data_IF_810527870552
#
_entry.id   IF_810527870552
#
_cell.length_a   1.000
_cell.length_b   1.000
_cell.length_c   1.000
_cell.angle_alpha   90.00
_cell.angle_beta   90.00
_cell.angle_gamma   90.00
#
_symmetry.space_group_name_H-M   'P 1'
#
loop_
_entity.id
_entity.type
_entity.pdbx_description
1 polymer ?
#
# COMPACT_ATOMS: atom_id res chain seq x y z
N UNK A 1 8.33 -5.06 36.36
CA UNK A 1 8.98 -4.59 37.36
C UNK A 1 10.25 -4.17 36.96
N UNK A 2 10.39 -2.80 36.44
CA UNK A 2 11.88 -2.02 35.89
C UNK A 2 12.51 -1.74 36.69
N UNK A 3 14.21 -1.88 36.23
CA UNK A 3 15.25 -1.08 36.35
C UNK A 3 14.84 0.60 37.02
N UNK A 4 13.95 0.84 36.94
CA UNK A 4 13.13 2.16 37.24
C UNK A 4 13.21 2.15 38.28
N UNK A 5 12.96 1.17 39.41
CA UNK A 5 13.25 1.16 40.91
C UNK A 5 14.32 1.32 41.74
N UNK A 6 15.14 1.31 40.65
CA UNK A 6 16.61 1.50 41.06
C UNK A 6 16.88 2.87 40.58
N UNK A 7 16.85 3.61 41.71
CA UNK A 7 17.37 5.58 41.96
C UNK A 7 18.75 5.42 41.24
N UNK A 8 19.21 4.99 40.99
CA UNK A 8 20.62 5.04 40.18
C UNK A 8 20.36 5.06 38.82
N UNK A 9 19.56 4.42 38.53
CA UNK A 9 19.35 4.00 37.36
C UNK A 9 18.30 4.77 36.15
N UNK A 10 17.66 5.50 37.34
CA UNK A 10 16.90 6.13 36.76
C UNK A 10 16.67 7.36 35.62
N UNK A 11 17.86 8.20 35.79
CA UNK A 11 17.95 9.21 34.59
C UNK A 11 18.45 8.81 33.18
N UNK A 12 19.52 7.35 33.20
CA UNK A 12 19.35 6.56 32.40
C UNK A 12 18.10 6.07 31.54
N UNK A 13 17.13 5.49 32.47
CA UNK A 13 16.23 5.07 31.70
C UNK A 13 15.31 5.91 30.93
N UNK A 14 15.04 7.11 31.57
CA UNK A 14 14.44 8.65 31.01
C UNK A 14 15.55 8.96 30.03
N UNK A 15 16.34 8.82 29.85
CA UNK A 15 17.58 9.30 29.04
C UNK A 15 17.35 8.03 27.59
N UNK A 16 17.31 6.65 27.41
CA UNK A 16 17.10 5.56 26.64
C UNK A 16 15.77 6.07 26.02
N UNK A 17 15.00 6.27 26.73
CA UNK A 17 13.45 6.84 26.80
C UNK A 17 13.41 7.37 25.33
N UNK A 18 14.00 8.68 25.68
CA UNK A 18 13.70 9.98 24.98
C UNK A 18 15.08 10.02 23.68
N UNK A 19 15.87 8.91 23.95
CA UNK A 19 16.97 9.16 22.99
C UNK A 19 16.59 7.89 22.00
N UNK A 20 15.58 7.03 22.53
CA UNK A 20 14.59 5.96 21.77
C UNK A 20 13.47 6.84 20.85
N UNK A 21 12.73 7.54 21.47
CA UNK A 21 11.70 8.25 20.57
C UNK A 21 12.50 9.45 19.67
N UNK A 22 13.34 10.10 19.91
CA UNK A 22 13.95 11.03 19.12
C UNK A 22 14.70 10.50 17.52
N UNK A 23 15.36 9.25 18.07
CA UNK A 23 15.88 8.23 16.59
C UNK A 23 14.24 7.57 16.06
N UNK A 24 13.51 7.13 16.57
CA UNK A 24 12.18 6.62 16.07
C UNK A 24 11.63 7.45 15.00
N UNK A 25 11.52 9.03 15.61
CA UNK A 25 11.03 10.46 14.94
C UNK A 25 11.60 10.47 13.63
N UNK A 26 13.07 10.56 13.80
CA UNK A 26 14.13 10.67 12.35
C UNK A 26 13.67 9.44 11.55
N UNK A 27 13.68 8.62 11.88
CA UNK A 27 13.91 7.10 10.89
C UNK A 27 12.09 7.16 10.18
N UNK A 28 11.40 8.06 11.00
CA UNK A 28 9.77 8.23 10.36
C UNK A 28 10.10 8.90 9.07
N UNK A 29 10.62 9.91 9.07
CA UNK A 29 11.31 11.54 8.59
C UNK A 29 11.74 10.27 7.10
N UNK A 30 12.99 9.95 7.54
CA UNK A 30 14.01 9.63 6.67
C UNK A 30 12.87 8.20 5.78
N UNK A 31 12.07 7.19 6.50
CA UNK A 31 11.19 6.50 5.72
C UNK A 31 10.30 7.13 4.86
N UNK A 32 9.34 8.04 5.25
CA UNK A 32 8.82 9.01 4.10
C UNK A 32 9.05 9.41 3.21
N UNK A 33 10.36 10.56 3.16
CA UNK A 33 10.78 11.36 2.44
C UNK A 33 11.69 9.87 1.46
N UNK A 34 12.54 9.20 1.81
CA UNK A 34 12.96 7.75 1.40
C UNK A 34 11.67 6.96 0.44
N UNK A 35 11.00 7.42 0.78
CA UNK A 35 9.76 6.13 0.22
C UNK A 35 9.02 7.50 -1.21
N UNK A 36 9.42 8.93 -0.83
CA UNK A 36 8.53 9.72 -2.31
C UNK A 36 9.86 10.21 -2.90
N UNK A 37 11.38 10.17 -2.68
CA UNK A 37 12.71 10.24 -3.28
C UNK A 37 12.71 9.34 -3.57
N UNK A 38 12.35 8.37 -3.79
CA UNK A 38 13.24 6.83 -3.72
C UNK A 38 14.74 6.81 -3.74
N UNK A 39 15.32 7.55 -2.32
CA UNK A 39 16.44 7.57 -1.89
C UNK A 39 16.56 6.01 -0.84
N UNK A 40 16.92 5.41 -1.11
CA UNK A 40 17.24 3.51 -0.86
C UNK A 40 18.46 3.95 0.17
N UNK A 41 19.25 4.64 0.71
CA UNK A 41 20.22 4.82 2.05
C UNK A 41 19.04 5.10 2.83
N UNK A 42 18.26 5.85 2.84
CA UNK A 42 17.30 6.55 3.66
C UNK A 42 16.30 5.60 4.42
N UNK A 43 15.60 4.70 3.14
CA UNK A 43 15.16 3.98 3.50
C UNK A 43 15.60 2.68 4.42
N UNK A 44 17.16 2.48 3.59
CA UNK A 44 17.40 1.04 4.28
C UNK A 44 17.98 1.22 5.83
N UNK A 45 18.35 2.88 6.09
CA UNK A 45 18.79 3.00 7.27
C UNK A 45 17.43 3.46 8.41
N UNK A 46 16.38 3.49 7.73
CA UNK A 46 14.98 3.97 9.16
C UNK A 46 14.49 2.35 9.23
N UNK A 47 14.37 1.30 8.21
CA UNK A 47 14.19 0.15 8.49
C UNK A 47 15.03 -0.73 9.34
N UNK A 48 16.25 -0.50 9.39
CA UNK A 48 17.37 -1.18 10.15
C UNK A 48 16.65 -0.46 11.48
N UNK A 49 16.41 0.76 11.95
CA UNK A 49 16.26 1.60 13.01
C UNK A 49 14.96 0.49 13.77
N UNK A 50 14.14 0.69 12.93
CA UNK A 50 12.22 -0.52 13.13
C UNK A 50 12.61 -1.88 13.59
N UNK A 51 13.53 -2.31 12.95
CA UNK A 51 14.20 -3.85 12.99
C UNK A 51 14.98 -3.80 14.91
N UNK A 52 15.98 -3.19 14.65
CA UNK A 52 16.07 -3.21 16.22
C UNK A 52 15.37 -2.49 16.63
N UNK A 53 14.89 -1.54 16.96
CA UNK A 53 13.44 -1.23 17.87
C UNK A 53 12.15 -1.81 17.91
N UNK A 54 12.71 -3.29 17.20
CA UNK A 54 11.16 -4.20 16.99
C UNK A 54 9.33 -3.46 16.92
N UNK A 55 9.71 -2.62 16.19
CA UNK A 55 8.72 -1.98 15.90
C UNK A 55 8.48 -1.90 13.69
N UNK A 56 9.11 -2.42 13.39
CA UNK A 56 9.45 -2.27 12.12
C UNK A 56 7.75 -2.09 11.18
N UNK A 57 6.93 -3.51 11.51
CA UNK A 57 5.67 -3.49 11.08
C UNK A 57 4.89 -2.39 11.14
N UNK A 58 5.07 -2.35 12.60
CA UNK A 58 4.09 -0.74 12.55
C UNK A 58 4.33 0.29 12.12
N UNK A 59 5.40 0.43 11.48
CA UNK A 59 5.95 1.59 11.17
C UNK A 59 6.00 1.44 9.34
N UNK A 60 5.91 0.13 8.87
CA UNK A 60 5.56 -0.36 7.36
C UNK A 60 4.08 -0.02 7.48
N UNK A 61 3.31 -0.46 8.16
CA UNK A 61 1.55 -0.92 8.47
C UNK A 61 1.26 1.00 8.23
N UNK A 62 1.94 1.39 9.16
CA UNK A 62 1.25 3.32 9.09
C UNK A 62 1.68 3.88 7.64
N UNK A 63 2.81 3.78 7.26
CA UNK A 63 2.83 4.25 5.51
C UNK A 63 2.18 3.42 4.76
N UNK A 64 1.70 2.87 4.84
CA UNK A 64 1.06 1.75 4.19
C UNK A 64 -0.89 2.47 3.89
N UNK A 65 -0.89 2.55 5.59
CA UNK A 65 -2.18 3.30 5.76
C UNK A 65 -2.26 4.38 4.81
N UNK A 66 -1.22 5.48 5.37
CA UNK A 66 -0.90 7.07 4.75
C UNK A 66 -1.04 6.59 3.19
N UNK A 67 -0.57 6.06 2.51
CA UNK A 67 -0.75 5.56 1.07
C UNK A 67 -2.36 5.43 0.51
N UNK A 68 -2.40 4.69 0.93
CA UNK A 68 -4.28 4.30 1.04
C UNK A 68 -5.33 4.78 1.66
N UNK A 69 -4.70 5.92 2.48
CA UNK A 69 -5.35 7.37 2.99
C UNK A 69 -5.17 8.04 1.77
N UNK A 70 -4.50 8.73 0.95
CA UNK A 70 -4.18 9.39 0.15
C UNK A 70 -4.95 8.87 -1.49
N UNK A 71 -4.66 7.50 -1.45
CA UNK A 71 -5.97 6.98 -2.46
C UNK A 71 -7.30 7.27 -2.47
N UNK A 72 -7.90 7.25 -1.16
CA UNK A 72 -9.13 6.79 -0.56
C UNK A 72 -9.97 8.46 -0.68
N UNK A 73 -9.11 9.31 -0.36
CA UNK A 73 -9.79 10.62 -0.60
C UNK A 73 -9.91 11.01 -1.87
N UNK A 74 -9.15 10.24 -3.25
CA UNK A 74 -9.56 10.94 -4.31
C UNK A 74 -11.53 10.47 -4.75
N UNK A 75 -12.38 11.27 -5.19
CA UNK A 75 -13.37 11.07 -5.12
C UNK A 75 -13.83 10.18 -6.19
N UNK A 76 -14.54 9.16 -6.51
CA UNK A 76 -14.89 8.86 -8.12
C UNK A 76 -16.34 8.75 -7.66
N UNK A 77 -17.04 10.45 -8.87
CA UNK A 77 -18.50 10.96 -8.70
C UNK A 77 -19.10 10.33 -9.63
N UNK A 78 -20.58 9.71 -9.75
CA UNK A 78 -21.37 9.63 -10.79
C UNK A 78 -21.14 10.12 -11.85
N UNK A 79 -21.46 9.88 -12.72
CA UNK A 79 -22.28 10.45 -14.42
C UNK A 79 -20.57 11.07 -14.98
N UNK A 80 -20.74 12.37 -15.74
CA UNK A 80 -19.93 12.92 -16.60
C UNK A 80 -18.58 12.87 -16.38
N UNK A 81 -18.44 12.94 -15.05
CA UNK A 81 -16.80 13.24 -14.53
C UNK A 81 -15.75 11.47 -14.03
N UNK A 82 -16.85 10.29 -14.45
CA UNK A 82 -16.19 9.11 -14.03
C UNK A 82 -14.86 8.46 -14.40
N UNK A 83 -14.93 8.72 -15.65
CA UNK A 83 -13.30 7.96 -16.17
C UNK A 83 -12.58 9.46 -15.74
N UNK A 84 -12.97 10.34 -16.39
CA UNK A 84 -11.78 11.12 -15.23
C UNK A 84 -10.98 10.86 -13.54
N UNK A 85 -12.01 11.05 -13.32
CA UNK A 85 -12.01 10.55 -12.00
C UNK A 85 -11.14 9.48 -11.50
N UNK A 86 -12.08 8.15 -12.22
CA UNK A 86 -11.16 7.05 -12.16
C UNK A 86 -9.69 6.60 -12.86
N UNK A 87 -9.72 7.63 -13.60
CA UNK A 87 -8.27 7.75 -14.52
C UNK A 87 -6.66 8.10 -12.91
N UNK A 88 -7.40 9.54 -12.40
CA UNK A 88 -7.34 9.92 -11.40
C UNK A 88 -6.40 9.26 -10.45
N UNK A 89 -7.36 8.58 -9.73
CA UNK A 89 -7.31 7.51 -8.80
C UNK A 89 -6.48 5.91 -9.32
N UNK A 90 -6.39 6.08 -10.87
CA UNK A 90 -5.47 4.68 -11.19
C UNK A 90 -4.30 5.36 -11.41
N UNK A 91 -4.26 6.16 -11.35
CA UNK A 91 -2.54 7.49 -11.65
C UNK A 91 -2.41 7.31 -10.08
N UNK A 92 -2.72 8.04 -9.13
CA UNK A 92 -2.52 7.58 -7.59
C UNK A 92 -1.99 6.28 -6.82
N UNK A 93 -3.26 4.90 -7.40
CA UNK A 93 -2.50 3.83 -7.43
C UNK A 93 -1.12 3.26 -8.34
N UNK A 94 -1.23 3.69 -8.91
CA UNK A 94 0.22 2.89 -9.42
C UNK A 94 1.47 4.29 -9.09
N UNK A 95 1.37 5.08 -8.82
CA UNK A 95 2.54 5.96 -8.04
C UNK A 95 2.78 5.27 -6.85
N UNK A 96 1.59 4.66 -5.99
CA UNK A 96 1.99 4.27 -4.86
C UNK A 96 2.43 3.22 -4.29
N UNK A 97 1.86 1.92 -5.90
CA UNK A 97 2.87 0.62 -5.90
C UNK A 97 4.14 0.88 -5.84
N UNK A 98 4.16 1.55 -6.85
CA UNK A 98 5.98 1.93 -6.84
C UNK A 98 7.13 2.15 -5.74
N UNK A 99 5.95 2.67 -5.02
CA UNK A 99 6.86 3.18 -3.56
C UNK A 99 6.72 2.08 -2.99
N UNK A 100 5.47 1.08 -2.71
CA UNK A 100 5.23 0.00 -2.18
C UNK A 100 6.44 -0.92 -2.55
N UNK A 101 6.66 -1.19 -3.88
CA UNK A 101 7.36 -2.16 -4.34
C UNK A 101 8.90 -1.90 -4.03
N UNK A 102 9.54 -0.82 -3.89
CA UNK A 102 10.51 -0.43 -3.30
C UNK A 102 10.82 -0.58 -1.71
N UNK A 103 9.52 -0.60 -1.10
CA UNK A 103 10.01 -1.00 0.61
C UNK A 103 9.95 -2.44 0.62
N UNK A 104 8.88 -3.08 -0.15
CA UNK A 104 8.84 -4.62 -0.39
C UNK A 104 10.28 -5.38 -0.86
N UNK A 105 10.82 -4.64 -1.83
CA UNK A 105 12.27 -4.86 -2.07
C UNK A 105 12.87 -5.33 -0.91
N UNK A 106 13.45 -3.82 -0.22
CA UNK A 106 14.29 -3.89 0.70
C UNK A 106 13.75 -4.86 1.90
N UNK A 107 13.10 -5.12 2.38
CA UNK A 107 12.18 -6.05 3.60
C UNK A 107 12.33 -7.77 2.79
N UNK A 108 12.92 -7.60 1.93
CA UNK A 108 12.74 -9.22 1.52
C UNK A 108 13.77 -9.59 1.17
N UNK A 109 14.74 -8.85 0.66
CA UNK A 109 16.40 -8.69 0.66
C UNK A 109 17.10 -8.91 2.05
N UNK A 110 16.95 -7.92 3.20
CA UNK A 110 17.42 -7.95 4.14
C UNK A 110 17.33 -8.88 5.19
N UNK A 111 18.33 -9.24 6.25
CA UNK A 111 18.40 -10.15 6.86
C UNK A 111 19.70 -9.66 7.91
N UNK A 112 18.67 -9.53 8.99
CA UNK A 112 19.68 -8.94 10.43
C UNK A 112 20.74 -9.71 10.25
N UNK A 113 22.39 -9.09 10.81
CA UNK A 113 23.47 -9.83 10.33
C UNK A 113 23.70 -10.10 11.98
N UNK A 114 23.07 -9.56 12.58
CA UNK A 114 23.20 -9.93 14.10
C UNK A 114 22.34 -11.04 14.70
N UNK A 115 21.19 -11.27 14.34
CA UNK A 115 20.31 -11.83 14.66
C UNK A 115 20.02 -13.31 13.68
N UNK A 116 20.50 -12.70 12.74
CA UNK A 116 20.07 -13.50 11.21
C UNK A 116 18.40 -13.96 11.03
N UNK A 117 17.40 -13.14 11.68
CA UNK A 117 16.17 -12.82 11.09
C UNK A 117 15.82 -12.02 10.16
N UNK A 118 15.45 -12.57 9.32
CA UNK A 118 14.86 -11.96 8.12
C UNK A 118 13.83 -10.39 8.08
N UNK A 119 14.21 -9.74 7.41
CA UNK A 119 12.79 -8.55 8.07
C UNK A 119 11.51 -9.26 7.32
N UNK A 120 11.23 -10.15 6.57
CA UNK A 120 10.28 -10.69 5.79
C UNK A 120 10.23 -11.08 7.08
N UNK A 121 10.55 -11.75 7.99
CA UNK A 121 10.10 -12.86 9.34
C UNK A 121 9.05 -12.15 10.05
N UNK A 122 8.82 -10.75 10.10
CA UNK A 122 8.62 -9.81 11.25
C UNK A 122 6.73 -9.32 10.24
N UNK A 123 6.79 -9.17 8.94
CA UNK A 123 5.32 -9.69 8.29
C UNK A 123 4.68 -10.76 8.39
N UNK A 124 5.38 -12.09 8.51
CA UNK A 124 4.91 -13.24 8.47
C UNK A 124 4.64 -13.53 9.60
N UNK A 125 5.17 -13.04 10.45
CA UNK A 125 4.68 -13.46 11.91
C UNK A 125 3.06 -12.30 12.46
N UNK A 126 2.73 -11.76 11.63
CA UNK A 126 1.55 -11.18 11.21
C UNK A 126 0.94 -11.30 10.40
N UNK A 127 0.84 -12.35 9.75
CA UNK A 127 0.25 -13.30 8.90
C UNK A 127 0.35 -12.34 7.50
N UNK A 128 0.97 -11.36 6.99
CA UNK A 128 1.28 -11.03 5.86
C UNK A 128 2.55 -11.17 4.60
N UNK A 129 1.82 -11.86 3.69
CA UNK A 129 2.83 -12.59 2.48
C UNK A 129 3.76 -11.55 1.97
N UNK A 130 3.40 -10.39 1.92
CA UNK A 130 4.06 -9.22 1.32
C UNK A 130 3.52 -7.87 1.24
N UNK A 131 4.61 -7.12 1.66
CA UNK A 131 3.52 -5.38 1.80
C UNK A 131 2.64 -5.19 0.40
N UNK A 132 3.67 -5.63 -0.82
CA UNK A 132 2.60 -5.32 -1.89
C UNK A 132 1.46 -6.10 -2.45
N UNK A 133 1.32 -7.39 -2.16
CA UNK A 133 -0.05 -8.02 -1.98
C UNK A 133 -1.19 -6.96 -0.69
N UNK A 134 -0.56 -6.75 0.51
CA UNK A 134 -1.23 -6.48 1.69
C UNK A 134 -1.75 -4.56 1.09
N UNK A 135 -1.20 -3.97 0.60
CA UNK A 135 -1.45 -2.71 -0.33
C UNK A 135 -2.56 -2.94 -1.69
N UNK A 136 -2.55 -3.69 -2.17
CA UNK A 136 -3.39 -3.85 -3.43
C UNK A 136 -4.85 -4.98 -3.10
N UNK A 137 -4.36 -5.63 -2.13
CA UNK A 137 -6.07 -6.40 -1.12
C UNK A 137 -6.99 -5.08 -1.16
N UNK A 138 -6.56 -4.28 0.20
CA UNK A 138 -7.20 -2.75 0.81
C UNK A 138 -7.07 -1.78 -0.27
N UNK A 139 -6.65 -1.95 -1.15
CA UNK A 139 -6.63 -0.44 -2.46
C UNK A 139 -7.92 -1.13 -3.60
N UNK A 140 -7.80 -2.42 -3.31
CA UNK A 140 -9.08 -2.64 -4.33
C UNK A 140 -10.05 -2.75 -3.57
N UNK A 141 -9.89 -3.06 -2.30
CA UNK A 141 -11.48 -2.90 -1.65
C UNK A 141 -11.76 -1.47 -1.36
N UNK A 142 -11.01 -0.02 -1.32
CA UNK A 142 -11.54 0.79 -1.46
C UNK A 142 -11.68 1.54 -2.49
N UNK A 143 -11.44 0.80 -3.43
CA UNK A 143 -11.60 1.21 -5.26
C UNK A 143 -13.23 0.10 -5.47
N UNK A 144 -13.10 -0.87 -5.02
CA UNK A 144 -14.94 -1.36 -5.10
C UNK A 144 -15.64 -0.76 -4.10
N UNK A 145 -15.58 -0.27 -2.67
CA UNK A 145 -16.22 0.39 -2.09
C UNK A 145 -17.00 1.99 -3.29
N UNK A 146 -15.86 2.39 -3.71
CA UNK A 146 -15.78 3.73 -4.26
C UNK A 146 -16.92 3.64 -5.63
N UNK A 147 -16.62 2.03 -6.45
CA UNK A 147 -17.40 2.13 -7.84
C UNK A 147 -19.30 1.45 -6.98
N UNK A 148 -19.27 0.98 -6.08
CA UNK A 148 -20.40 0.39 -5.63
C UNK A 148 -21.07 2.26 -4.97
N UNK A 149 -20.32 2.91 -4.46
CA UNK A 149 -20.86 4.24 -4.07
C UNK A 149 -21.33 5.40 -5.44
N UNK A 150 -20.36 5.11 -6.63
CA UNK A 150 -20.70 5.44 -7.91
C UNK A 150 -22.08 4.91 -8.72
N UNK A 151 -22.36 4.05 -8.64
CA UNK A 151 -23.40 3.00 -8.95
C UNK A 151 -25.06 3.20 -8.22
N UNK A 152 -24.80 3.78 -6.77
CA UNK A 152 -25.63 3.60 -5.93
C UNK A 152 -27.38 4.03 -6.99
N UNK A 153 -27.60 5.26 -7.92
CA UNK A 153 -28.03 5.42 -8.79
C UNK A 153 -28.90 4.65 -9.73
N UNK A 154 -29.53 4.31 -10.05
CA UNK A 154 -29.95 3.10 -11.33
C UNK A 154 -29.90 3.70 -12.32
N UNK A 155 -29.83 4.92 -12.58
CA UNK A 155 -29.06 5.64 -13.57
C UNK A 155 -27.90 5.51 -13.90
N UNK A 156 -26.88 5.88 -12.75
CA UNK A 156 -25.44 6.16 -13.21
C UNK A 156 -25.06 4.51 -13.35
N UNK A 157 -26.01 3.54 -12.91
CA UNK A 157 -25.61 2.04 -12.36
C UNK A 157 -25.49 1.51 -14.14
N UNK A 158 -26.81 1.79 -14.72
CA UNK A 158 -26.99 1.50 -16.12
C UNK A 158 -25.39 2.50 -16.86
N UNK A 159 -25.35 3.30 -16.79
CA UNK A 159 -24.45 4.17 -17.63
C UNK A 159 -22.93 3.64 -17.21
N UNK A 160 -22.57 2.44 -16.08
CA UNK A 160 -21.61 2.12 -15.29
C UNK A 160 -21.51 0.41 -15.76
N UNK A 161 -22.38 0.20 -16.07
CA UNK A 161 -22.85 -1.10 -16.71
C UNK A 161 -22.30 -1.26 -18.28
N UNK A 162 -23.06 -0.35 -18.72
CA UNK A 162 -22.43 0.18 -20.02
C UNK A 162 -21.18 0.33 -20.81
N UNK A 163 -20.84 1.05 -19.86
CA UNK A 163 -19.11 1.54 -19.96
C UNK A 163 -17.87 0.30 -18.86
N UNK A 164 -18.98 -0.51 -18.87
CA UNK A 164 -17.65 -1.37 -18.20
C UNK A 164 -16.81 -2.03 -18.75
N UNK A 165 -16.59 -2.46 -19.78
CA UNK A 165 -15.62 -2.51 -21.09
C UNK A 165 -14.34 -1.59 -20.59
N UNK A 166 -14.76 -0.27 -20.99
CA UNK A 166 -13.89 0.52 -20.80
C UNK A 166 -12.99 1.10 -19.61
N UNK A 167 -14.08 0.54 -18.39
CA UNK A 167 -13.41 0.67 -16.81
C UNK A 167 -12.62 -0.46 -16.47
N UNK A 168 -12.59 -1.91 -16.98
CA UNK A 168 -11.18 -3.08 -17.29
C UNK A 168 -10.50 -2.37 -18.11
N UNK A 169 -11.15 -2.25 -19.09
CA UNK A 169 -9.11 -1.58 -19.96
C UNK A 169 -8.36 -0.60 -19.69
N UNK A 170 -9.19 0.61 -18.52
CA UNK A 170 -8.26 1.26 -17.94
C UNK A 170 -7.73 0.26 -16.52
N UNK A 171 -8.60 -0.39 -16.23
CA UNK A 171 -7.64 -1.39 -15.05
C UNK A 171 -6.32 -2.12 -15.52
N UNK A 172 -6.81 -2.55 -16.82
CA UNK A 172 -5.72 -3.06 -17.40
C UNK A 172 -4.24 -2.42 -17.50
N UNK A 173 -4.65 -1.04 -18.19
CA UNK A 173 -3.35 -0.04 -18.63
C UNK A 173 -3.05 0.20 -17.25
N UNK A 174 -3.67 0.59 -15.63
CA UNK A 174 -3.02 0.68 -14.87
C UNK A 174 -2.12 -0.43 -14.65
N UNK A 175 -2.20 -1.75 -14.73
CA UNK A 175 -1.83 -2.72 -13.98
C UNK A 175 -0.33 -2.79 -15.08
N UNK A 176 -0.50 -2.94 -16.40
CA UNK A 176 0.60 -2.59 -17.04
C UNK A 176 1.58 -1.01 -17.00
N UNK A 177 0.94 0.11 -16.14
CA UNK A 177 2.06 0.73 -15.93
C UNK A 177 2.74 0.74 -14.52
N UNK A 178 2.72 -0.46 -14.00
CA UNK A 178 2.68 -0.55 -12.83
C UNK A 178 3.73 -1.55 -13.21
N UNK A 179 3.72 -2.40 -13.89
CA UNK A 179 4.34 -3.46 -14.21
C UNK A 179 5.98 -3.14 -14.86
N UNK A 180 5.82 -2.26 -15.82
CA UNK A 180 6.59 -1.26 -16.98
C UNK A 180 7.62 -0.50 -16.41
N UNK A 181 6.93 0.27 -15.18
CA UNK A 181 7.58 1.06 -14.23
C UNK A 181 8.81 0.23 -13.27
N UNK A 182 7.83 -0.94 -13.06
CA UNK A 182 8.72 -2.04 -11.90
C UNK A 182 9.79 -3.26 -12.56
N UNK A 183 9.53 -3.10 -13.88
CA UNK A 183 10.34 -4.36 -14.56
C UNK A 183 11.66 -4.72 -14.41
N UNK A 184 12.11 -2.90 -14.48
CA UNK A 184 14.04 -3.15 -14.27
C UNK A 184 14.10 -3.72 -13.24
N UNK A 185 13.58 -3.42 -11.61
CA UNK A 185 13.66 -4.09 -10.30
C UNK A 185 13.15 -5.53 -10.11
N UNK A 186 12.76 -6.45 -11.86
CA UNK A 186 12.19 -7.32 -11.77
C UNK A 186 11.07 -7.66 -10.57
N UNK A 187 10.41 -6.36 -10.60
CA UNK A 187 9.10 -6.24 -10.00
C UNK A 187 7.75 -6.22 -10.34
N UNK A 188 7.18 -7.40 -10.56
CA UNK A 188 5.70 -7.60 -11.57
C UNK A 188 4.37 -8.08 -10.55
N UNK A 189 3.19 -7.26 -10.61
CA UNK A 189 2.25 -7.67 -10.42
C UNK A 189 1.72 -9.31 -10.31
N UNK A 190 1.86 -9.96 -9.44
CA UNK A 190 1.46 -11.38 -9.41
C UNK A 190 -0.49 -11.97 -10.02
N UNK A 191 -0.28 -12.20 -9.81
CA UNK A 191 -2.23 -13.18 -10.78
C UNK A 191 -2.74 -12.49 -9.47
N UNK A 192 -2.96 -12.71 -8.51
CA UNK A 192 -3.67 -12.08 -6.92
C UNK A 192 -4.29 -10.61 -7.26
N UNK A 193 -2.73 -9.65 -7.24
CA UNK A 193 -3.09 -8.27 -7.73
C UNK A 193 -3.90 -8.24 -8.26
N UNK A 194 -3.64 -8.65 -9.60
CA UNK A 194 -4.57 -8.41 -10.73
C UNK A 194 -5.87 -8.88 -10.66
N UNK A 195 -5.74 -9.57 -10.26
CA UNK A 195 -7.40 -10.32 -9.90
C UNK A 195 -8.46 -9.71 -9.05
N UNK A 196 -7.72 -8.92 -7.65
CA UNK A 196 -8.34 -7.79 -6.83
C UNK A 196 -8.74 -6.87 -7.16
N UNK A 197 -8.00 -5.73 -8.77
CA UNK A 197 -8.67 -4.91 -9.17
C UNK A 197 -9.69 -5.22 -10.10
N UNK A 198 -9.78 -6.40 -10.56
CA UNK A 198 -10.87 -7.04 -11.82
C UNK A 198 -12.12 -7.37 -10.59
N UNK A 199 -12.06 -8.02 -9.99
CA UNK A 199 -13.03 -8.59 -8.56
C UNK A 199 -13.50 -6.75 -7.86
N UNK A 200 -12.87 -5.52 -8.01
CA UNK A 200 -13.57 -4.90 -7.36
C UNK A 200 -14.52 -4.21 -8.12
N UNK A 201 -14.81 -4.63 -9.53
CA UNK A 201 -15.49 -4.47 -10.84
C UNK A 201 -16.64 -5.33 -11.00
N UNK A 202 -16.18 -6.73 -10.11
CA UNK A 202 -17.10 -7.81 -10.59
C UNK A 202 -18.97 -7.90 -10.56
N UNK A 203 -19.67 -7.11 -10.01
CA UNK A 203 -20.72 -6.95 -10.08
C UNK A 203 -21.34 -5.81 -10.94
N UNK A 204 -20.50 -4.83 -11.76
CA UNK A 204 -20.92 -4.35 -12.89
C UNK A 204 -20.64 -5.24 -14.08
N UNK A 205 -19.64 -5.88 -13.74
CA UNK A 205 -18.95 -7.09 -15.09
C UNK A 205 -19.95 -7.93 -15.43
N UNK A 206 -20.67 -8.75 -14.40
CA UNK A 206 -21.60 -9.54 -14.08
C UNK A 206 -22.77 -9.43 -14.51
N UNK A 207 -23.14 -7.99 -14.06
CA UNK A 207 -24.53 -7.32 -15.07
C UNK A 207 -24.25 -7.37 -16.69
N UNK A 208 -23.10 -6.51 -17.06
CA UNK A 208 -22.91 -6.65 -18.35
C UNK A 208 -22.50 -7.57 -19.09
N UNK A 209 -22.09 -8.38 -18.58
CA UNK A 209 -22.30 -10.34 -19.71
C UNK A 209 -23.51 -10.48 -19.47
N UNK A 210 -24.04 -10.73 -18.47
CA UNK A 210 -26.02 -10.76 -18.35
C UNK A 210 -26.50 -9.82 -19.25
N UNK A 211 -26.72 -8.96 -19.36
CA UNK A 211 -27.24 -7.79 -20.83
C UNK A 211 -26.59 -8.44 -21.91
N UNK A 212 -25.37 -8.96 -21.74
CA UNK A 212 -24.83 -9.66 -23.54
C UNK A 212 -25.01 -10.64 -23.83
N UNK A 213 -25.87 -11.21 -23.37
CA UNK A 213 -25.82 -12.80 -23.66
C UNK A 213 -27.68 -12.99 -23.70
N UNK A 214 -28.33 -11.74 -23.77
CA UNK A 214 -29.46 -11.73 -24.36
C UNK A 214 -30.17 -10.96 -25.28
#
# INVERSE_FOLDING_TARGET
>A
GGLERVDVLRAEVAWIRETGARIRRQSEDDLRQGARQGNQVALNVALQVFFNLQCLWPQLRRTLTGLLEELSQAALPAGSGFHAALELNLQVLVAHTQRVHLLDEMVRSKTDPLTQRSFSSVLEEEGVPSLTGYFWAEAAASLKAKLARAAQDRGARRALVADCPKILRAFSEAVDKVNLSSRARGQVLRAPEREALIAACADLRNEFLGESIQ
#
